data_IF_414694530557
#
_entry.id   IF_414694530557
#
_cell.length_a   1.000
_cell.length_b   1.000
_cell.length_c   1.000
_cell.angle_alpha   90.00
_cell.angle_beta   90.00
_cell.angle_gamma   90.00
#
_symmetry.space_group_name_H-M   'P 1'
#
loop_
_entity.id
_entity.type
_entity.pdbx_description
1 polymer ?
#
# COMPACT_ATOMS: atom_id res chain seq x y z
N UNK A 1 -50.17 17.72 6.80
CA UNK A 1 -50.65 18.39 7.02
C UNK A 1 -50.29 20.07 7.34
N UNK A 2 -49.46 19.52 8.57
CA UNK A 2 -48.67 20.69 8.97
C UNK A 2 -47.93 21.69 8.64
N UNK A 3 -47.63 21.64 7.41
CA UNK A 3 -46.84 22.50 6.78
C UNK A 3 -47.83 23.38 5.87
N UNK A 4 -49.15 23.07 5.53
CA UNK A 4 -50.11 23.58 4.51
C UNK A 4 -50.27 24.72 6.10
N UNK A 5 -50.31 24.24 7.17
CA UNK A 5 -50.82 24.89 8.59
C UNK A 5 -49.64 25.80 8.98
N UNK A 6 -48.19 26.00 8.11
CA UNK A 6 -47.29 26.78 8.47
C UNK A 6 -46.71 26.04 9.51
N UNK A 7 -46.18 24.62 9.78
CA UNK A 7 -45.57 24.62 10.49
C UNK A 7 -44.22 24.07 9.95
N UNK A 8 -42.97 24.16 10.54
CA UNK A 8 -41.69 23.85 9.73
C UNK A 8 -41.44 22.54 9.32
N UNK A 9 -41.25 22.17 8.04
CA UNK A 9 -40.94 20.91 7.77
C UNK A 9 -38.89 20.82 7.72
N UNK A 10 -38.60 19.68 6.83
CA UNK A 10 -37.16 19.43 6.91
C UNK A 10 -35.86 20.42 6.28
N UNK A 11 -35.61 20.96 7.75
CA UNK A 11 -34.12 21.89 7.78
C UNK A 11 -33.65 22.65 6.63
N UNK A 12 -33.61 21.66 5.36
CA UNK A 12 -33.05 22.05 4.03
C UNK A 12 -34.22 22.76 3.36
N UNK A 13 -35.08 21.80 3.31
CA UNK A 13 -36.69 22.02 2.31
C UNK A 13 -37.05 23.99 2.88
N UNK A 14 -36.67 23.88 4.08
CA UNK A 14 -37.05 25.24 4.19
C UNK A 14 -36.73 26.62 4.39
N UNK A 15 -35.72 26.46 4.76
CA UNK A 15 -34.01 27.29 3.95
C UNK A 15 -34.18 28.08 2.29
N UNK A 16 -35.31 27.27 1.69
CA UNK A 16 -35.45 27.42 0.24
C UNK A 16 -36.85 28.04 -0.11
N UNK A 17 -37.51 28.97 -0.86
CA UNK A 17 -38.96 29.12 -1.73
C UNK A 17 -39.23 27.58 -2.35
N UNK A 18 -40.30 27.55 -2.41
CA UNK A 18 -41.35 26.35 -2.64
C UNK A 18 -40.73 25.88 -4.04
N UNK A 19 -40.74 27.08 -5.02
CA UNK A 19 -40.44 26.60 -6.34
C UNK A 19 -38.81 26.15 -6.32
N UNK A 20 -38.02 26.51 -5.70
CA UNK A 20 -36.34 25.66 -5.78
C UNK A 20 -36.61 24.55 -4.67
N UNK A 21 -36.82 24.49 -3.80
CA UNK A 21 -37.42 23.00 -3.32
C UNK A 21 -37.71 21.77 -4.41
N UNK A 22 -38.99 22.09 -4.48
CA UNK A 22 -39.62 21.33 -5.72
C UNK A 22 -38.58 20.95 -6.70
N UNK A 23 -38.30 21.72 -7.63
CA UNK A 23 -37.30 21.76 -8.29
C UNK A 23 -35.83 21.04 -8.80
N UNK A 24 -35.10 21.26 -7.42
CA UNK A 24 -34.07 20.57 -6.88
C UNK A 24 -34.58 18.87 -6.38
N UNK A 25 -35.73 18.96 -5.83
CA UNK A 25 -36.41 17.36 -5.40
C UNK A 25 -36.57 16.67 -6.67
N UNK A 26 -37.66 17.50 -7.15
CA UNK A 26 -37.96 16.20 -9.11
C UNK A 26 -36.31 16.06 -9.51
N UNK A 27 -35.47 16.75 -10.26
CA UNK A 27 -34.30 16.89 -10.97
C UNK A 27 -33.22 15.84 -9.76
N UNK A 28 -32.97 15.92 -8.82
CA UNK A 28 -32.33 15.17 -7.68
C UNK A 28 -33.12 13.44 -8.11
N UNK A 29 -34.41 13.47 -7.75
CA UNK A 29 -35.13 12.21 -8.03
C UNK A 29 -35.13 11.32 -9.73
N UNK A 30 -35.37 12.65 -10.37
CA UNK A 30 -35.13 12.30 -11.96
C UNK A 30 -33.52 11.61 -12.13
N UNK A 31 -32.42 12.35 -11.57
CA UNK A 31 -31.09 11.28 -11.66
C UNK A 31 -31.47 9.61 -11.08
N UNK A 32 -31.55 9.74 -9.89
CA UNK A 32 -31.91 8.80 -9.23
C UNK A 32 -33.08 7.65 -10.04
N UNK A 33 -33.75 7.98 -10.22
CA UNK A 33 -35.07 7.21 -10.48
C UNK A 33 -34.97 6.45 -12.27
N UNK A 34 -34.37 7.77 -12.90
CA UNK A 34 -33.85 7.55 -14.34
C UNK A 34 -32.64 7.33 -15.18
N UNK A 35 -31.96 8.03 -14.13
CA UNK A 35 -30.39 7.54 -14.17
C UNK A 35 -29.91 8.69 -15.11
N UNK A 36 -28.81 9.29 -15.35
CA UNK A 36 -27.83 10.03 -16.05
C UNK A 36 -28.58 10.70 -17.62
N UNK A 37 -28.85 9.62 -17.82
CA UNK A 37 -29.69 10.14 -19.33
C UNK A 37 -30.93 10.98 -19.98
N UNK A 38 -31.36 10.21 -19.11
CA UNK A 38 -32.86 10.78 -18.70
C UNK A 38 -32.75 12.54 -18.92
N UNK A 39 -33.70 12.98 -20.25
CA UNK A 39 -34.07 14.03 -20.13
C UNK A 39 -35.12 14.60 -19.60
N UNK A 40 -35.13 15.78 -18.91
CA UNK A 40 -36.18 16.35 -18.54
C UNK A 40 -38.04 17.08 -19.34
N UNK A 41 -37.26 16.98 -20.72
CA UNK A 41 -38.13 17.79 -21.82
C UNK A 41 -38.98 16.34 -22.37
N UNK A 42 -38.73 15.05 -22.01
CA UNK A 42 -39.33 13.90 -22.51
C UNK A 42 -40.04 13.28 -21.18
N UNK A 43 -40.03 13.82 -20.37
CA UNK A 43 -40.78 13.21 -19.07
C UNK A 43 -42.35 13.88 -19.10
N UNK A 44 -43.08 12.61 -18.56
CA UNK A 44 -44.70 12.73 -18.90
C UNK A 44 -45.00 13.54 -17.12
N UNK A 45 -46.04 13.87 -16.82
CA UNK A 45 -46.74 13.76 -15.12
C UNK A 45 -46.50 13.22 -14.05
N UNK A 46 -46.26 11.44 -14.75
CA UNK A 46 -46.31 10.90 -14.07
C UNK A 46 -45.08 10.41 -13.86
N UNK A 47 -44.11 10.68 -14.61
CA UNK A 47 -42.36 10.46 -14.42
C UNK A 47 -42.03 10.91 -13.51
N UNK A 48 -42.45 12.66 -13.58
CA UNK A 48 -41.97 13.68 -12.67
C UNK A 48 -42.69 13.51 -11.06
N UNK A 49 -43.93 13.19 -10.90
CA UNK A 49 -44.82 12.84 -9.84
C UNK A 49 -43.58 11.46 -8.75
N UNK A 50 -43.28 10.47 -9.99
CA UNK A 50 -42.51 9.61 -9.27
C UNK A 50 -40.81 10.06 -9.06
N UNK A 51 -40.31 10.83 -10.02
CA UNK A 51 -39.08 11.26 -9.41
C UNK A 51 -39.30 12.86 -8.17
N UNK A 52 -40.63 13.41 -8.32
CA UNK A 52 -40.59 14.03 -6.69
C UNK A 52 -40.55 13.06 -5.77
N UNK A 53 -41.56 12.36 -5.64
CA UNK A 53 -41.30 11.22 -4.07
C UNK A 53 -40.02 10.52 -4.09
N UNK A 54 -39.60 10.30 -4.84
CA UNK A 54 -37.86 9.70 -4.89
C UNK A 54 -37.02 10.59 -4.06
N UNK A 55 -37.19 11.88 -5.04
CA UNK A 55 -35.97 13.18 -4.64
C UNK A 55 -36.88 13.52 -3.21
N UNK A 56 -37.99 13.42 -2.94
CA UNK A 56 -38.54 13.66 -1.72
C UNK A 56 -37.95 13.13 -0.22
N UNK A 57 -37.64 11.78 -0.58
CA UNK A 57 -36.82 10.75 0.29
C UNK A 57 -35.60 11.25 0.64
N UNK A 58 -34.72 11.59 -0.33
CA UNK A 58 -33.76 12.63 -0.35
C UNK A 58 -33.22 14.11 0.42
N UNK A 59 -34.25 14.82 0.07
CA UNK A 59 -34.33 16.51 0.65
C UNK A 59 -34.81 16.53 1.38
N UNK A 60 -35.78 15.80 1.67
CA UNK A 60 -36.02 15.80 3.43
C UNK A 60 -35.02 15.23 4.21
N UNK A 61 -34.36 14.77 4.41
CA UNK A 61 -33.52 14.22 5.20
C UNK A 61 -31.70 15.14 5.08
N UNK A 62 -32.40 16.51 4.21
CA UNK A 62 -31.32 17.26 4.08
C UNK A 62 -30.17 17.35 3.12
N UNK A 63 -29.14 17.77 3.48
CA UNK A 63 -27.51 17.78 2.87
C UNK A 63 -27.27 16.54 2.94
N UNK A 64 -27.01 15.69 4.03
CA UNK A 64 -26.76 14.20 4.06
C UNK A 64 -27.23 13.47 3.51
N UNK A 65 -28.55 13.18 2.66
CA UNK A 65 -29.47 12.60 2.26
C UNK A 65 -29.58 12.81 0.80
N UNK A 66 -28.98 13.96 0.62
CA UNK A 66 -28.90 14.74 -1.00
C UNK A 66 -27.65 14.28 -1.45
N UNK A 67 -26.34 14.19 -0.44
CA UNK A 67 -25.24 13.74 -0.69
C UNK A 67 -25.08 12.26 -0.96
N UNK A 68 -26.09 11.71 -0.18
CA UNK A 68 -26.00 9.93 -0.25
C UNK A 68 -26.66 9.89 -1.84
N UNK A 69 -27.91 10.51 -2.23
CA UNK A 69 -28.42 9.83 -3.45
C UNK A 69 -27.01 10.51 -4.91
N UNK A 70 -26.16 11.47 -4.01
CA UNK A 70 -25.28 11.67 -5.03
C UNK A 70 -23.98 10.50 -5.06
N UNK A 71 -23.73 10.18 -4.21
CA UNK A 71 -23.07 8.68 -4.10
C UNK A 71 -23.90 7.60 -4.69
N UNK A 72 -24.95 7.37 -4.85
CA UNK A 72 -25.43 6.45 -6.07
C UNK A 72 -25.84 6.54 -6.78
N UNK A 73 -25.78 7.48 -7.39
CA UNK A 73 -25.72 7.91 -8.99
C UNK A 73 -23.86 7.49 -9.27
N UNK A 74 -23.05 8.00 -8.58
CA UNK A 74 -21.56 7.48 -8.21
C UNK A 74 -21.25 6.09 -8.97
N UNK A 75 -21.74 5.11 -7.69
CA UNK A 75 -21.69 4.34 -7.43
C UNK A 75 -22.52 3.15 -9.02
N UNK A 76 -23.57 3.70 -9.11
CA UNK A 76 -24.21 3.15 -10.17
C UNK A 76 -23.38 3.40 -11.56
N UNK A 77 -22.49 4.49 -11.63
CA UNK A 77 -21.82 4.65 -13.22
C UNK A 77 -21.38 3.51 -13.37
N UNK A 78 -21.24 3.08 -14.83
CA UNK A 78 -20.35 2.04 -15.29
C UNK A 78 -19.42 1.93 -16.65
N UNK A 79 -19.10 3.71 -16.72
CA UNK A 79 -18.22 3.94 -17.76
C UNK A 79 -16.84 3.24 -17.62
N UNK A 80 -15.86 2.97 -18.66
CA UNK A 80 -14.47 3.37 -18.33
C UNK A 80 -13.88 4.57 -18.26
N UNK A 81 -12.48 4.58 -17.99
CA UNK A 81 -11.99 5.97 -17.67
C UNK A 81 -12.52 6.76 -17.00
N UNK A 82 -11.92 8.21 -16.92
CA UNK A 82 -12.22 9.15 -16.14
C UNK A 82 -13.69 9.50 -16.02
N UNK A 83 -14.39 9.24 -15.38
CA UNK A 83 -15.99 10.10 -15.49
C UNK A 83 -15.94 11.12 -15.43
N UNK A 84 -17.03 11.60 -16.52
CA UNK A 84 -17.03 13.05 -16.54
C UNK A 84 -18.46 13.09 -16.13
N UNK A 85 -18.21 14.48 -15.68
CA UNK A 85 -19.55 15.12 -14.14
C UNK A 85 -21.11 14.62 -15.15
N UNK A 86 -20.89 15.13 -16.26
CA UNK A 86 -22.06 15.25 -17.01
C UNK A 86 -22.69 13.20 -17.11
N UNK A 87 -21.68 12.80 -17.71
CA UNK A 87 -22.02 11.54 -17.56
C UNK A 87 -22.75 10.15 -16.26
N UNK A 88 -21.90 10.95 -15.03
CA UNK A 88 -22.75 10.68 -13.79
C UNK A 88 -23.63 11.46 -13.42
N UNK A 89 -23.65 12.30 -13.68
CA UNK A 89 -25.29 13.02 -12.87
C UNK A 89 -26.13 14.14 -13.68
N UNK A 90 -25.34 13.55 -15.16
CA UNK A 90 -26.47 14.13 -16.74
C UNK A 90 -26.95 15.09 -16.55
N UNK A 91 -28.87 15.38 -16.29
CA UNK A 91 -29.78 16.25 -16.11
C UNK A 91 -29.19 16.92 -15.17
N UNK A 92 -29.27 16.38 -14.11
CA UNK A 92 -28.91 17.31 -13.00
C UNK A 92 -28.14 18.30 -12.82
N UNK A 93 -27.08 18.26 -13.09
CA UNK A 93 -25.62 18.47 -13.34
C UNK A 93 -25.94 19.72 -14.83
N UNK A 94 -26.12 19.49 -15.81
CA UNK A 94 -26.50 20.08 -16.86
C UNK A 94 -27.45 21.45 -16.19
N UNK A 95 -28.57 21.04 -15.46
CA UNK A 95 -29.38 21.93 -14.84
C UNK A 95 -29.16 22.99 -14.10
N UNK A 96 -28.19 22.84 -13.44
CA UNK A 96 -27.16 23.27 -12.36
C UNK A 96 -26.12 24.20 -12.86
N UNK A 97 -25.19 23.31 -13.77
CA UNK A 97 -24.26 24.26 -14.59
C UNK A 97 -25.22 25.51 -15.71
N UNK A 98 -26.28 25.02 -16.18
CA UNK A 98 -26.96 25.96 -17.21
C UNK A 98 -26.62 27.46 -17.04
N UNK A 99 -26.31 28.23 -17.78
CA UNK A 99 -26.18 29.99 -17.55
C UNK A 99 -27.25 30.60 -18.36
N UNK A 100 -28.33 29.60 -18.51
CA UNK A 100 -29.80 29.83 -19.19
C UNK A 100 -30.92 30.09 -17.76
N UNK A 101 -30.65 29.37 -16.34
CA UNK A 101 -31.64 29.41 -15.39
C UNK A 101 -31.20 30.95 -14.80
N UNK A 102 -32.12 31.59 -15.31
CA UNK A 102 -32.65 32.68 -14.69
C UNK A 102 -32.84 33.22 -13.16
N UNK A 103 -33.23 31.82 -12.32
CA UNK A 103 -33.20 32.09 -10.92
C UNK A 103 -32.35 31.39 -10.47
N UNK A 104 -32.03 31.51 -9.25
CA UNK A 104 -31.08 31.56 -8.40
C UNK A 104 -31.69 29.65 -8.04
N UNK A 105 -30.76 28.87 -8.22
CA UNK A 105 -30.85 27.48 -7.91
C UNK A 105 -30.73 26.99 -6.39
N UNK A 106 -30.19 27.64 -5.23
CA UNK A 106 -30.18 27.32 -3.90
C UNK A 106 -28.86 26.51 -3.70
N UNK A 107 -29.13 26.31 -2.61
CA UNK A 107 -28.14 25.59 -1.94
C UNK A 107 -27.68 24.60 -2.20
N UNK A 108 -28.07 23.79 -3.40
CA UNK A 108 -28.29 22.65 -3.54
C UNK A 108 -27.12 22.47 -4.89
N UNK A 109 -26.84 23.85 -5.28
CA UNK A 109 -25.36 23.79 -6.43
C UNK A 109 -24.27 23.67 -5.68
N UNK A 110 -24.28 24.50 -4.10
CA UNK A 110 -23.37 24.20 -3.38
C UNK A 110 -22.82 22.81 -3.19
N UNK A 111 -23.80 22.09 -2.18
CA UNK A 111 -24.00 20.90 -2.46
C UNK A 111 -22.89 19.85 -3.53
N UNK A 112 -23.64 19.97 -4.24
CA UNK A 112 -23.30 19.28 -5.77
C UNK A 112 -21.50 19.81 -6.11
N UNK A 113 -20.96 21.04 -5.65
CA UNK A 113 -20.11 21.14 -5.93
C UNK A 113 -19.21 20.64 -4.82
N UNK A 114 -19.24 20.90 -3.33
CA UNK A 114 -18.24 20.26 -2.82
C UNK A 114 -18.22 18.67 -3.02
N UNK A 115 -19.79 18.15 -3.14
CA UNK A 115 -19.60 16.47 -3.22
C UNK A 115 -18.47 16.14 -4.53
N UNK A 116 -18.45 17.08 -5.77
CA UNK A 116 -17.63 16.79 -6.71
C UNK A 116 -16.53 17.55 -6.33
N UNK A 117 -15.78 18.32 -5.45
CA UNK A 117 -14.76 18.48 -4.75
C UNK A 117 -13.80 17.58 -4.48
N UNK A 118 -14.69 16.66 -3.47
CA UNK A 118 -14.69 15.42 -2.37
C UNK A 118 -14.54 14.31 -2.63
N UNK A 119 -14.86 13.65 -3.91
CA UNK A 119 -15.75 12.28 -4.59
C UNK A 119 -14.38 12.05 -6.20
N UNK A 120 -14.25 13.79 -6.96
CA UNK A 120 -13.86 13.53 -8.28
C UNK A 120 -12.49 14.38 -8.43
N UNK A 121 -11.76 13.94 -9.46
CA UNK A 121 -10.32 15.15 -9.53
C UNK A 121 -11.06 16.15 -10.53
N UNK A 122 -10.84 17.56 -10.27
CA UNK A 122 -10.86 18.46 -10.44
C UNK A 122 -9.80 19.33 -10.59
N UNK A 123 -9.33 19.86 -11.68
CA UNK A 123 -8.13 20.44 -12.16
C UNK A 123 -8.29 22.09 -12.08
N UNK A 124 -6.88 22.21 -11.11
CA UNK A 124 -6.56 23.40 -10.85
C UNK A 124 -7.26 24.79 -11.42
N UNK A 125 -8.34 25.76 -10.90
CA UNK A 125 -8.74 26.89 -12.13
C UNK A 125 -10.10 26.49 -12.42
N UNK A 126 -10.33 24.77 -12.80
CA UNK A 126 -11.37 24.56 -13.46
C UNK A 126 -12.09 25.45 -12.50
N UNK A 127 -13.41 25.39 -13.71
CA UNK A 127 -14.95 26.29 -12.88
C UNK A 127 -15.47 25.17 -12.69
N UNK A 128 -16.31 24.94 -11.88
CA UNK A 128 -17.35 23.94 -11.22
C UNK A 128 -18.58 24.54 -10.38
N UNK A 129 -19.58 24.73 -11.22
CA UNK A 129 -20.82 25.53 -10.61
C UNK A 129 -20.53 26.83 -10.21
N UNK A 130 -20.19 27.67 -10.63
CA UNK A 130 -19.63 28.80 -10.02
C UNK A 130 -18.58 29.43 -9.65
N UNK A 131 -17.39 28.16 -9.11
CA UNK A 131 -16.68 28.48 -8.10
C UNK A 131 -15.40 27.42 -8.95
N UNK A 132 -14.32 27.90 -8.71
CA UNK A 132 -12.64 27.11 -8.95
C UNK A 132 -11.95 26.92 -7.68
N UNK A 133 -11.55 25.69 -7.70
CA UNK A 133 -10.17 25.62 -6.48
C UNK A 133 -8.68 25.86 -7.33
N UNK A 134 -7.87 26.88 -6.79
CA UNK A 134 -5.96 27.39 -7.08
C UNK A 134 -5.47 25.96 -6.94
N UNK A 135 -5.92 24.83 -6.71
CA UNK A 135 -5.11 23.42 -6.42
C UNK A 135 -6.06 21.81 -6.56
N UNK A 136 -5.33 21.07 -6.89
CA UNK A 136 -6.19 19.92 -6.67
C UNK A 136 -6.93 19.26 -4.98
N UNK A 137 -7.33 18.78 -4.94
CA UNK A 137 -7.78 17.94 -3.43
C UNK A 137 -7.82 16.38 -4.05
N UNK A 138 -7.90 16.29 -4.65
CA UNK A 138 -8.17 14.76 -5.33
C UNK A 138 -7.08 14.38 -6.75
N UNK A 139 -6.72 13.59 -6.91
CA UNK A 139 -5.79 13.01 -7.69
C UNK A 139 -6.09 11.58 -8.38
N UNK A 140 -6.17 11.33 -9.54
CA UNK A 140 -6.21 9.65 -9.96
C UNK A 140 -4.59 9.57 -10.17
N UNK A 141 -4.35 8.33 -10.79
CA UNK A 141 -2.87 8.35 -11.04
C UNK A 141 -2.74 8.85 -11.94
N UNK A 142 -3.79 9.23 -13.20
CA UNK A 142 -2.90 9.91 -14.52
C UNK A 142 -2.65 11.22 -13.87
N UNK A 143 -3.69 12.05 -13.33
CA UNK A 143 -3.28 13.43 -13.24
C UNK A 143 -2.17 13.38 -12.11
N UNK A 144 -2.25 12.46 -11.63
CA UNK A 144 -0.70 12.81 -10.45
C UNK A 144 0.08 12.76 -11.16
N UNK A 145 0.10 11.32 -12.16
CA UNK A 145 1.62 11.36 -13.18
C UNK A 145 1.84 11.87 -14.11
N UNK A 146 0.93 12.83 -14.37
CA UNK A 146 0.95 13.86 -15.58
C UNK A 146 1.71 15.21 -14.22
N UNK A 147 1.13 15.60 -13.23
CA UNK A 147 2.04 16.80 -12.98
C UNK A 147 3.11 16.65 -12.19
N UNK A 148 3.59 15.13 -11.74
CA UNK A 148 4.97 14.87 -10.78
C UNK A 148 5.68 13.94 -12.31
N UNK A 149 5.79 13.77 -13.69
CA UNK A 149 6.23 13.78 -14.97
C UNK A 149 6.80 12.26 -14.31
N UNK A 150 5.56 11.54 -14.66
CA UNK A 150 5.79 9.93 -13.95
C UNK A 150 5.22 9.65 -15.17
N UNK A 151 5.65 7.99 -15.14
CA UNK A 151 5.05 6.96 -16.12
C UNK A 151 3.99 6.88 -14.96
N UNK A 152 2.87 6.93 -15.33
CA UNK A 152 1.22 5.90 -14.75
C UNK A 152 1.25 4.45 -13.82
N UNK A 153 1.93 3.72 -14.81
CA UNK A 153 2.38 2.11 -14.13
C UNK A 153 3.52 2.27 -13.27
N UNK A 154 4.15 3.38 -13.22
CA UNK A 154 5.29 3.21 -11.85
C UNK A 154 4.69 4.06 -10.77
N UNK A 155 4.13 5.01 -11.07
CA UNK A 155 3.16 5.41 -10.32
C UNK A 155 1.99 4.71 -9.39
N UNK A 156 1.08 4.22 -10.22
CA UNK A 156 0.48 2.94 -9.90
C UNK A 156 0.86 1.99 -8.52
N UNK A 157 1.89 1.75 -9.11
CA UNK A 157 2.81 0.41 -8.35
C UNK A 157 2.51 1.18 -6.81
N UNK A 158 3.41 2.35 -7.02
CA UNK A 158 4.32 2.78 -5.85
C UNK A 158 2.85 3.49 -5.05
N UNK A 159 1.86 3.84 -5.09
CA UNK A 159 0.95 4.14 -4.78
C UNK A 159 0.17 2.84 -4.03
N UNK A 160 -0.09 1.94 -4.95
CA UNK A 160 -1.04 0.72 -4.05
C UNK A 160 0.39 0.26 -3.21
N UNK A 161 1.25 0.04 -3.50
CA UNK A 161 2.79 -0.63 -2.46
C UNK A 161 2.31 0.39 -1.37
N UNK A 162 2.23 1.69 -1.08
CA UNK A 162 1.82 2.62 0.11
C UNK A 162 0.25 2.82 0.81
N UNK A 163 -0.33 0.93 0.18
CA UNK A 163 -2.29 1.10 0.24
C UNK A 163 -2.83 2.51 0.25
N UNK A 164 -2.19 3.81 -0.91
CA UNK A 164 -2.92 4.53 -1.20
C UNK A 164 -4.37 4.51 -2.39
N UNK A 165 -3.64 3.63 -2.97
CA UNK A 165 -4.90 2.63 -4.29
C UNK A 165 -5.10 1.10 -3.99
N UNK A 166 -6.03 0.48 -3.85
CA UNK A 166 -6.25 -1.23 -3.97
C UNK A 166 -4.94 -1.57 -5.10
N UNK A 167 -4.04 -2.70 -4.55
CA UNK A 167 -3.39 -3.34 -5.30
C UNK A 167 -3.54 -4.10 -6.72
N UNK A 168 -5.34 -4.32 -6.80
CA UNK A 168 -5.51 -5.39 -7.87
C UNK A 168 -5.29 -4.31 -8.99
N UNK A 169 -4.61 -5.17 -9.83
CA UNK A 169 -4.37 -4.03 -11.24
C UNK A 169 -5.73 -4.43 -11.93
N UNK A 170 -6.27 -5.56 -11.97
CA UNK A 170 -7.81 -6.06 -12.83
C UNK A 170 -8.81 -5.02 -12.08
N UNK A 171 -8.43 -4.26 -11.19
CA UNK A 171 -9.48 -2.99 -10.74
C UNK A 171 -9.09 -2.21 -11.61
N UNK A 172 -10.05 -2.14 -12.92
CA UNK A 172 -9.39 -0.97 -14.28
C UNK A 172 -10.49 0.31 -13.81
N UNK A 173 -10.99 0.33 -12.56
CA UNK A 173 -12.00 1.68 -12.08
C UNK A 173 -11.10 2.55 -11.50
N UNK A 174 -11.51 3.99 -12.20
CA UNK A 174 -10.95 4.53 -11.93
C UNK A 174 -10.92 5.92 -10.27
N UNK A 175 -9.76 5.55 -9.98
CA UNK A 175 -9.50 6.09 -8.59
C UNK A 175 -9.18 7.40 -8.53
N UNK A 176 -9.46 7.58 -7.10
CA UNK A 176 -8.83 9.42 -7.11
C UNK A 176 -8.38 8.70 -5.36
N UNK A 177 -7.47 9.45 -5.19
CA UNK A 177 -6.90 9.68 -3.56
C UNK A 177 -6.48 11.26 -3.44
N UNK A 178 -6.51 11.44 -2.06
CA UNK A 178 -5.58 12.25 -1.88
C UNK A 178 -4.93 12.87 -2.25
N UNK A 179 -4.71 14.27 -2.59
CA UNK A 179 -3.83 14.82 -3.44
C UNK A 179 -2.35 15.34 -3.25
N UNK A 180 -2.23 15.06 -1.46
CA UNK A 180 -1.40 15.83 -0.60
C UNK A 180 -0.47 13.85 -0.24
N UNK A 181 -1.51 13.45 0.19
CA UNK A 181 -0.83 11.47 0.10
C UNK A 181 -0.10 11.00 -1.21
N UNK A 182 -0.71 11.52 -2.48
CA UNK A 182 -0.83 11.62 -3.49
C UNK A 182 0.69 12.20 -4.00
N UNK A 183 1.19 13.40 -4.00
CA UNK A 183 1.93 13.53 -4.53
C UNK A 183 3.49 13.40 -3.41
N UNK A 184 3.27 13.06 -1.90
CA UNK A 184 4.05 12.49 -0.93
C UNK A 184 4.51 11.76 -1.51
N UNK A 185 4.07 10.32 -1.84
CA UNK A 185 4.77 9.25 -2.60
C UNK A 185 5.03 9.23 -4.05
N UNK A 186 4.52 10.24 -5.32
CA UNK A 186 5.29 10.94 -6.17
C UNK A 186 6.72 10.87 -6.05
N UNK A 187 6.36 12.38 -4.99
CA UNK A 187 7.99 12.11 -4.73
C UNK A 187 9.07 11.42 -4.26
N UNK A 188 8.07 9.86 -3.50
CA UNK A 188 9.51 9.22 -3.09
C UNK A 188 9.79 8.61 -4.43
N UNK A 189 9.07 8.52 -6.20
CA UNK A 189 9.80 8.04 -6.84
C UNK A 189 11.03 8.29 -7.69
N UNK A 190 11.50 10.16 -7.65
CA UNK A 190 12.55 10.87 -8.25
C UNK A 190 14.03 10.02 -7.03
N UNK A 191 13.64 9.48 -5.78
CA UNK A 191 14.97 9.44 -5.28
C UNK A 191 15.16 7.90 -5.14
N UNK A 192 14.51 6.67 -5.75
CA UNK A 192 14.51 5.48 -6.10
C UNK A 192 15.37 5.32 -6.21
N UNK A 193 16.63 4.38 -5.50
CA UNK A 193 17.84 3.74 -5.61
C UNK A 193 17.44 2.21 -6.15
N UNK A 194 18.03 2.35 -7.35
CA UNK A 194 18.26 0.88 -8.00
C UNK A 194 18.85 -0.08 -6.98
N UNK A 195 18.44 -1.62 -6.77
CA UNK A 195 19.41 -2.75 -5.82
C UNK A 195 20.70 -3.07 -6.48
N UNK A 196 20.55 -2.54 -8.07
CA UNK A 196 21.96 -2.37 -8.88
C UNK A 196 22.80 -1.53 -8.01
N UNK A 197 22.54 -0.64 -7.71
CA UNK A 197 23.03 0.74 -7.31
C UNK A 197 23.41 0.79 -6.03
N UNK A 198 22.53 0.18 -5.17
CA UNK A 198 22.75 0.56 -4.35
C UNK A 198 24.04 -0.28 -3.46
N UNK A 199 24.93 -0.66 -3.87
CA UNK A 199 26.72 -1.26 -3.59
C UNK A 199 27.18 -0.23 -3.46
N UNK A 200 27.07 0.91 -4.99
CA UNK A 200 27.87 2.04 -4.84
C UNK A 200 27.48 3.21 -4.15
N UNK A 201 25.71 3.13 -3.73
CA UNK A 201 25.39 4.53 -2.70
C UNK A 201 25.96 3.73 -1.17
N UNK A 202 26.11 2.86 -0.43
CA UNK A 202 25.87 1.98 0.70
C UNK A 202 27.68 2.29 0.75
N UNK A 203 28.41 2.58 0.00
CA UNK A 203 29.70 2.17 -0.55
C UNK A 203 30.57 0.81 0.38
N UNK A 204 29.41 -0.24 -0.50
CA UNK A 204 29.83 -1.82 0.25
C UNK A 204 29.95 -2.79 -1.24
N UNK A 205 30.15 -3.87 -0.47
CA UNK A 205 30.30 -5.34 -1.64
C UNK A 205 28.72 -5.68 -2.03
N UNK A 206 28.20 -6.15 -3.08
CA UNK A 206 27.10 -6.49 -3.67
C UNK A 206 26.57 -7.51 -2.39
N UNK A 207 27.19 -8.84 -2.05
CA UNK A 207 26.83 -9.43 -1.41
C UNK A 207 26.43 -8.95 0.02
N UNK A 208 27.05 -7.53 0.83
CA UNK A 208 26.93 -7.08 1.65
C UNK A 208 25.63 -6.43 1.74
N UNK A 209 24.94 -5.44 0.36
CA UNK A 209 23.80 -4.84 0.02
C UNK A 209 23.02 -6.07 -0.34
N UNK A 210 23.01 -7.00 -0.37
CA UNK A 210 22.15 -7.97 -0.49
C UNK A 210 21.41 -8.60 0.75
N UNK A 211 22.58 -8.82 2.08
CA UNK A 211 22.20 -9.17 3.15
C UNK A 211 21.49 -8.15 4.25
N UNK A 212 21.84 -6.66 3.78
CA UNK A 212 21.16 -5.65 3.97
C UNK A 212 19.28 -5.46 4.02
N UNK A 213 19.25 -6.26 2.51
CA UNK A 213 17.72 -6.58 2.06
C UNK A 213 17.19 -7.83 2.48
N UNK A 214 17.84 -8.88 2.77
CA UNK A 214 17.52 -9.68 3.36
C UNK A 214 16.91 -10.10 4.86
N UNK A 215 17.75 -9.04 5.51
CA UNK A 215 17.50 -8.80 6.99
C UNK A 215 16.33 -7.57 7.17
N UNK A 216 15.85 -6.94 6.05
CA UNK A 216 14.93 -5.84 6.14
C UNK A 216 15.57 -4.60 6.86
N UNK A 217 16.90 -4.95 6.93
CA UNK A 217 17.65 -3.38 7.18
C UNK A 217 17.57 -1.98 6.29
N UNK A 218 17.42 -2.89 4.65
CA UNK A 218 16.46 -2.09 3.82
C UNK A 218 15.22 -2.94 3.21
N UNK A 219 14.16 -1.78 2.75
CA UNK A 219 13.27 -2.52 2.51
C UNK A 219 13.02 -2.07 0.86
N UNK A 220 12.53 -3.22 0.24
CA UNK A 220 12.23 -2.54 -1.22
C UNK A 220 11.06 -1.94 -1.14
N UNK A 221 10.91 -0.90 -1.96
CA UNK A 221 9.50 -0.21 -2.43
C UNK A 221 8.60 -1.23 -3.20
N UNK A 222 7.55 -1.46 -2.56
CA UNK A 222 6.57 -2.70 -3.24
C UNK A 222 6.21 -3.71 -2.62
N UNK A 223 6.38 -3.95 -1.62
CA UNK A 223 6.94 -5.19 -0.67
C UNK A 223 5.81 -5.95 -0.66
N UNK A 224 4.65 -5.63 -0.93
CA UNK A 224 3.57 -6.38 -1.14
C UNK A 224 3.78 -7.03 -2.61
N UNK A 225 3.00 -8.91 -2.44
CA UNK A 225 3.72 -9.68 -3.17
C UNK A 225 3.08 -10.07 -4.59
N UNK A 226 3.61 -9.06 -5.35
CA UNK A 226 2.56 -8.83 -6.37
C UNK A 226 2.74 -10.42 -7.62
N UNK A 227 1.40 -10.45 -8.26
CA UNK A 227 0.85 -11.79 -9.08
C UNK A 227 2.01 -12.12 -10.26
N UNK A 228 3.11 -11.84 -10.08
CA UNK A 228 4.01 -12.04 -11.44
C UNK A 228 5.49 -12.81 -11.00
N UNK A 229 5.26 -14.10 -11.51
CA UNK A 229 6.76 -14.62 -10.90
C UNK A 229 7.71 -13.91 -11.81
N UNK A 230 8.86 -13.40 -11.28
CA UNK A 230 10.24 -12.29 -12.01
C UNK A 230 10.12 -10.73 -12.10
N UNK A 231 9.18 -10.03 -11.53
CA UNK A 231 9.30 -8.47 -11.52
C UNK A 231 9.78 -8.35 -10.21
N UNK A 232 11.00 -8.74 -9.90
CA UNK A 232 11.93 -8.33 -8.18
C UNK A 232 11.64 -6.82 -8.55
N UNK A 233 10.97 -6.59 -7.33
CA UNK A 233 10.65 -5.25 -7.17
C UNK A 233 12.14 -4.70 -6.78
N UNK A 234 12.88 -3.62 -7.58
CA UNK A 234 14.43 -2.75 -8.18
C UNK A 234 14.70 -2.00 -7.10
N UNK A 235 13.83 -1.49 -6.12
CA UNK A 235 14.50 0.15 -5.49
C UNK A 235 14.41 -0.05 -4.68
N UNK A 236 14.94 0.66 -3.64
CA UNK A 236 15.08 1.34 -2.37
C UNK A 236 14.41 2.83 -2.20
N UNK A 237 13.93 3.31 -1.40
CA UNK A 237 13.82 4.59 -0.71
C UNK A 237 15.20 5.08 -0.17
N UNK A 238 16.26 6.12 -1.36
CA UNK A 238 17.09 6.75 -1.04
C UNK A 238 16.84 7.42 0.42
N UNK A 239 15.88 7.93 0.75
CA UNK A 239 15.82 8.07 2.23
C UNK A 239 15.99 7.30 3.20
N UNK A 240 15.43 6.08 3.15
CA UNK A 240 16.00 4.56 3.61
C UNK A 240 17.61 4.49 4.06
N UNK A 241 17.83 4.62 2.59
CA UNK A 241 19.22 4.62 2.38
C UNK A 241 20.45 5.59 3.24
N UNK A 242 19.58 6.94 3.42
CA UNK A 242 20.35 7.77 3.99
C UNK A 242 19.91 7.41 5.37
N UNK A 243 18.61 7.34 5.92
CA UNK A 243 18.44 7.28 7.53
C UNK A 243 19.42 5.99 8.31
N UNK A 244 19.49 4.93 6.82
CA UNK A 244 20.67 4.20 7.39
C UNK A 244 21.74 4.23 7.93
N UNK A 245 22.48 4.64 6.68
CA UNK A 245 23.60 5.57 7.25
C UNK A 245 23.79 6.15 7.98
N UNK A 246 23.21 7.07 8.72
CA UNK A 246 22.88 8.32 9.57
C UNK A 246 23.01 7.94 10.54
N UNK A 247 22.22 6.38 10.65
CA UNK A 247 21.92 5.59 12.16
C UNK A 247 23.59 4.51 12.73
N UNK A 248 23.81 4.32 11.33
CA UNK A 248 25.06 3.37 11.01
C UNK A 248 26.47 3.91 11.41
N UNK A 249 26.45 5.37 11.09
CA UNK A 249 27.41 5.92 11.84
C UNK A 249 27.20 6.46 12.92
N UNK A 250 26.55 7.09 13.32
CA UNK A 250 25.76 8.06 14.62
C UNK A 250 26.89 7.65 15.51
N UNK A 251 27.02 7.08 16.42
CA UNK A 251 27.55 6.07 17.87
C UNK A 251 29.56 6.47 17.42
N UNK A 252 30.07 5.85 15.83
CA UNK A 252 31.01 5.42 15.94
C UNK A 252 32.01 7.10 16.22
N UNK A 253 33.47 6.68 16.57
CA UNK A 253 34.31 7.37 16.82
C UNK A 253 35.19 7.56 15.78
N UNK A 254 35.05 8.50 15.34
CA UNK A 254 35.78 9.58 13.46
C UNK A 254 37.22 8.93 14.22
N UNK A 255 37.92 8.40 13.41
CA UNK A 255 39.31 8.32 13.43
C UNK A 255 40.14 8.35 12.41
N UNK A 256 41.11 8.96 11.67
CA UNK A 256 42.20 8.87 10.55
C UNK A 256 42.79 7.55 10.28
N UNK A 257 43.16 6.99 11.26
CA UNK A 257 43.60 5.48 11.38
C UNK A 257 43.00 4.16 12.02
N UNK A 258 43.13 3.30 11.54
CA UNK A 258 42.36 1.74 12.41
C UNK A 258 43.13 2.11 13.80
N UNK A 259 42.51 1.75 14.68
CA UNK A 259 42.91 1.53 15.57
C UNK A 259 43.13 0.06 16.15
N UNK A 260 44.08 -0.16 16.84
CA UNK A 260 44.99 -1.49 16.93
C UNK A 260 44.08 -3.07 16.91
N UNK A 261 43.88 -3.75 16.32
CA UNK A 261 42.55 -4.56 16.42
C UNK A 261 41.13 -4.69 15.68
N UNK A 262 41.14 -3.21 15.24
CA UNK A 262 39.87 -2.76 14.52
C UNK A 262 40.06 -3.31 13.46
N UNK A 263 38.81 -3.93 12.89
CA UNK A 263 38.61 -4.47 11.17
C UNK A 263 37.83 -3.55 10.60
N UNK A 264 37.29 -3.66 9.31
CA UNK A 264 36.68 -3.13 8.20
C UNK A 264 35.49 -4.86 8.49
N UNK A 265 33.85 -4.65 8.45
CA UNK A 265 33.24 -5.41 8.69
C UNK A 265 33.70 -6.79 7.87
N UNK A 266 33.69 -6.61 7.17
CA UNK A 266 33.96 -8.33 6.35
C UNK A 266 35.19 -9.19 6.64
N UNK A 267 36.11 -7.99 7.36
CA UNK A 267 37.23 -9.20 8.02
C UNK A 267 36.37 -8.98 9.66
N UNK A 268 36.56 -8.66 9.96
CA UNK A 268 35.55 -8.57 11.41
C UNK A 268 34.50 -9.85 11.54
N UNK A 269 33.48 -9.96 9.95
CA UNK A 269 32.79 -11.28 10.15
C UNK A 269 33.44 -12.44 10.23
N UNK A 270 34.79 -12.69 8.58
CA UNK A 270 35.95 -13.65 8.30
C UNK A 270 36.23 -14.59 10.15
N UNK A 271 36.98 -13.40 10.98
CA UNK A 271 37.76 -13.54 12.16
C UNK A 271 36.92 -13.82 13.11
N UNK A 272 35.61 -13.21 13.33
CA UNK A 272 34.71 -13.58 14.26
C UNK A 272 34.06 -15.43 13.69
N UNK A 273 33.47 -15.38 13.00
CA UNK A 273 32.74 -16.53 12.22
C UNK A 273 31.08 -16.39 12.23
N UNK A 274 30.74 -15.08 11.71
CA UNK A 274 29.91 -14.56 11.68
C UNK A 274 29.17 -13.94 10.13
N UNK A 275 28.18 -13.84 9.89
CA UNK A 275 27.74 -13.22 9.45
C UNK A 275 28.16 -11.02 8.61
N UNK A 276 28.20 -10.40 7.78
CA UNK A 276 28.21 -9.20 7.86
C UNK A 276 27.13 -8.85 8.57
N UNK A 277 25.93 -9.03 8.44
CA UNK A 277 24.72 -8.27 8.67
C UNK A 277 24.74 -8.74 10.56
N UNK A 278 25.16 -9.75 10.89
CA UNK A 278 24.87 -10.29 12.27
C UNK A 278 25.88 -9.00 13.14
N UNK A 279 27.14 -8.33 12.61
CA UNK A 279 27.66 -7.00 12.93
C UNK A 279 26.60 -5.87 13.02
N UNK A 280 25.89 -5.40 11.77
CA UNK A 280 25.30 -4.61 11.41
C UNK A 280 24.28 -4.78 12.28
N UNK A 281 23.10 -5.23 12.65
CA UNK A 281 22.75 -5.68 14.16
C UNK A 281 23.47 -4.80 15.34
N UNK A 282 24.46 -5.47 15.78
CA UNK A 282 24.97 -5.12 16.92
C UNK A 282 25.15 -3.79 16.85
N UNK A 283 25.66 -3.34 15.92
CA UNK A 283 26.14 -1.59 15.67
C UNK A 283 24.82 -0.83 16.22
N UNK A 284 23.73 -1.00 15.07
CA UNK A 284 22.93 -0.67 15.30
C UNK A 284 22.21 -0.68 16.71
N UNK A 285 22.31 -1.92 17.44
CA UNK A 285 21.75 -1.94 18.43
C UNK A 285 22.16 -1.34 19.49
N UNK A 286 23.41 -1.28 19.49
CA UNK A 286 24.47 -0.42 20.48
C UNK A 286 24.85 -1.38 21.40
N UNK A 287 25.51 -2.66 20.94
CA UNK A 287 25.79 -3.61 21.75
C UNK A 287 27.10 -3.92 21.65
N UNK A 288 28.01 -3.31 21.25
CA UNK A 288 29.47 -2.90 20.74
C UNK A 288 30.01 -1.38 21.69
N UNK A 289 30.61 -1.58 22.41
CA UNK A 289 31.32 -0.75 23.03
C UNK A 289 32.33 -0.06 22.24
N UNK A 290 33.01 -0.67 21.46
CA UNK A 290 33.98 -0.07 19.76
C UNK A 290 33.42 -0.31 18.56
N UNK A 291 33.15 1.26 18.33
CA UNK A 291 32.75 1.56 17.04
C UNK A 291 33.52 2.77 16.68
N UNK A 292 34.62 2.34 15.48
CA UNK A 292 35.11 3.56 14.69
C UNK A 292 34.60 4.11 13.57
N UNK A 293 35.18 4.55 12.60
CA UNK A 293 34.49 5.05 11.74
C UNK A 293 36.04 5.98 10.89
N UNK A 294 36.73 5.39 9.74
CA UNK A 294 37.35 6.36 9.16
C UNK A 294 37.12 7.71 8.59
N UNK A 295 37.82 8.40 8.90
CA UNK A 295 37.39 10.01 8.37
C UNK A 295 37.51 10.30 7.18
N UNK A 296 38.32 9.97 5.99
CA UNK A 296 38.13 9.55 4.81
C UNK A 296 37.49 8.83 4.07
N UNK A 297 37.03 7.75 4.68
CA UNK A 297 35.66 6.38 4.27
C UNK A 297 34.55 6.46 4.83
N UNK A 298 34.09 7.27 3.45
CA UNK A 298 32.11 7.18 3.67
C UNK A 298 31.59 6.09 3.55
N UNK A 299 30.07 6.14 4.03
CA UNK A 299 29.43 4.72 4.39
C UNK A 299 30.00 3.78 4.94
N UNK A 300 28.92 2.39 4.30
CA UNK A 300 29.18 1.01 5.30
C UNK A 300 31.10 0.90 5.17
N UNK A 301 31.65 0.72 4.17
CA UNK A 301 33.48 0.53 4.36
C UNK A 301 34.31 1.24 5.72
N UNK A 302 33.58 2.41 5.61
CA UNK A 302 34.45 3.41 6.89
C UNK A 302 33.93 2.81 8.01
N UNK A 303 33.48 1.96 8.59
CA UNK A 303 32.88 1.76 9.66
C UNK A 303 33.85 0.12 10.03
N UNK A 304 34.93 0.77 11.49
CA UNK A 304 35.65 -0.70 11.96
C UNK A 304 35.23 -0.89 13.42
N UNK A 305 35.20 -2.65 13.84
CA UNK A 305 34.98 -3.25 14.87
C UNK A 305 35.94 -3.84 15.23
N UNK A 306 36.29 -4.43 16.44
CA UNK A 306 37.06 -5.32 17.16
C UNK A 306 35.86 -6.85 16.99
N UNK A 307 36.88 -7.42 16.19
CA UNK A 307 36.02 -8.80 16.30
C UNK A 307 35.95 -9.75 16.92
N UNK A 308 36.92 -9.24 17.79
CA UNK A 308 36.72 -10.26 19.75
C UNK A 308 35.44 -10.29 20.28
N UNK A 309 34.81 -8.73 20.35
CA UNK A 309 34.08 -8.10 20.62
C UNK A 309 32.66 -8.53 19.75
N UNK A 310 32.91 -8.82 18.70
CA UNK A 310 32.06 -8.96 17.35
C UNK A 310 31.63 -10.87 18.19
N UNK A 311 32.51 -11.33 18.08
CA UNK A 311 32.44 -12.37 18.45
C UNK A 311 31.47 -12.63 19.86
N UNK A 312 32.37 -12.27 21.05
CA UNK A 312 31.39 -12.37 22.01
C UNK A 312 30.11 -11.80 22.29
N UNK A 313 29.55 -10.68 21.53
CA UNK A 313 28.34 -10.10 21.49
C UNK A 313 27.10 -10.92 20.13
N UNK A 314 28.04 -11.33 19.63
CA UNK A 314 27.20 -12.39 18.59
C UNK A 314 26.75 -13.25 19.25
N UNK A 315 27.62 -13.99 20.08
CA UNK A 315 27.28 -15.03 20.60
C UNK A 315 25.89 -15.10 21.57
N UNK A 316 25.92 -13.97 22.57
CA UNK A 316 25.12 -13.71 23.82
C UNK A 316 23.91 -12.90 22.68
N UNK A 317 23.78 -12.00 21.86
CA UNK A 317 22.27 -11.55 21.57
C UNK A 317 22.02 -12.07 20.25
N UNK A 318 22.25 -13.25 19.28
CA UNK A 318 22.49 -13.61 18.11
C UNK A 318 21.70 -14.90 17.71
N UNK A 319 21.26 -15.41 18.95
CA UNK A 319 20.97 -16.89 19.50
C UNK A 319 19.53 -16.98 18.23
N UNK A 320 19.75 -18.52 17.88
CA UNK A 320 18.70 -18.78 17.29
C UNK A 320 19.13 -18.53 15.79
N UNK A 321 18.20 -19.18 14.46
CA UNK A 321 18.47 -18.97 13.30
C UNK A 321 18.05 -17.59 12.69
N UNK A 322 18.87 -17.42 11.84
CA UNK A 322 18.41 -15.88 10.80
C UNK A 322 17.19 -16.52 9.86
N UNK A 323 16.68 -15.37 9.95
CA UNK A 323 15.72 -15.15 8.73
C UNK A 323 16.38 -16.07 7.53
N UNK A 324 17.84 -15.33 6.89
CA UNK A 324 17.86 -16.29 6.00
C UNK A 324 18.10 -17.82 5.89
N UNK A 325 18.21 -18.83 7.11
CA UNK A 325 18.29 -19.84 7.41
C UNK A 325 16.96 -20.81 7.85
N UNK A 326 16.07 -19.41 8.74
CA UNK A 326 14.82 -20.08 9.12
C UNK A 326 13.38 -20.28 7.79
N UNK A 327 13.71 -19.15 6.91
CA UNK A 327 12.97 -19.50 5.18
C UNK A 327 13.90 -20.36 4.68
N UNK A 328 15.17 -20.85 4.43
CA UNK A 328 15.73 -21.78 3.73
C UNK A 328 15.14 -23.42 4.38
N UNK A 329 15.31 -23.55 5.49
CA UNK A 329 14.77 -24.84 6.41
C UNK A 329 12.83 -24.65 5.52
N UNK A 330 11.94 -23.97 5.64
CA UNK A 330 11.29 -23.95 4.87
C UNK A 330 11.10 -24.26 3.13
N UNK A 331 11.77 -24.07 3.05
CA UNK A 331 12.29 -23.60 1.42
C UNK A 331 11.11 -22.77 0.66
N UNK A 332 11.38 -21.13 1.44
CA UNK A 332 10.39 -20.50 1.00
C UNK A 332 11.39 -19.43 0.79
N UNK A 333 10.52 -18.26 -0.39
CA UNK A 333 11.40 -17.17 -0.91
C UNK A 333 11.22 -16.39 0.37
N UNK A 334 12.24 -15.12 0.74
CA UNK A 334 12.77 -14.49 1.91
C UNK A 334 11.42 -13.12 1.71
N UNK A 335 10.98 -12.74 0.77
CA UNK A 335 10.10 -12.11 0.78
C UNK A 335 8.35 -12.60 1.65
N UNK A 336 8.28 -14.11 0.66
CA UNK A 336 7.33 -14.79 1.44
C UNK A 336 7.41 -15.33 3.00
N UNK A 337 8.70 -15.77 3.51
CA UNK A 337 9.02 -15.90 4.88
C UNK A 337 8.78 -14.66 5.45
N UNK A 338 9.21 -13.54 4.65
CA UNK A 338 8.94 -11.62 5.76
C UNK A 338 7.31 -11.89 5.75
N UNK A 339 6.14 -11.94 4.81
CA UNK A 339 4.87 -11.74 4.47
C UNK A 339 4.44 -12.82 5.53
N UNK A 340 5.01 -14.11 5.97
CA UNK A 340 4.50 -15.13 7.11
C UNK A 340 4.93 -14.03 8.67
N UNK A 341 5.55 -13.53 8.47
CA UNK A 341 5.88 -12.78 9.89
C UNK A 341 5.55 -12.18 10.53
N UNK A 342 4.82 -10.99 9.40
CA UNK A 342 4.41 -10.09 9.51
C UNK A 342 2.70 -10.17 9.57
N UNK A 343 2.09 -11.59 9.34
CA UNK A 343 1.02 -11.92 9.37
C UNK A 343 0.57 -12.07 10.78
N UNK A 344 -0.53 -12.17 11.08
CA UNK A 344 -1.57 -12.58 12.53
C UNK A 344 -2.44 -13.87 12.25
N UNK A 345 -2.72 -14.67 13.58
CA UNK A 345 -3.39 -15.54 13.11
C UNK A 345 -2.45 -16.82 13.01
N UNK A 346 -3.64 -17.75 12.59
CA UNK A 346 -2.70 -19.67 12.67
C UNK A 346 -1.64 -19.95 11.58
N UNK A 347 -1.42 -18.56 10.84
CA UNK A 347 -0.55 -19.15 9.89
C UNK A 347 0.43 -18.61 9.90
N UNK A 348 0.58 -17.35 11.17
CA UNK A 348 2.04 -16.33 11.21
C UNK A 348 3.27 -17.19 11.50
N UNK A 349 4.13 -17.14 11.03
CA UNK A 349 5.82 -17.94 11.44
C UNK A 349 6.36 -16.67 13.00
N UNK A 350 6.20 -17.46 13.54
CA UNK A 350 6.62 -16.20 14.73
C UNK A 350 8.41 -16.08 15.47
N UNK A 351 8.69 -14.87 15.04
CA UNK A 351 10.31 -14.79 15.50
C UNK A 351 10.26 -14.21 16.40
N UNK A 352 11.41 -14.80 17.05
CA UNK A 352 12.42 -14.31 18.31
C UNK A 352 12.58 -12.60 18.01
N UNK A 353 12.07 -11.72 18.61
CA UNK A 353 12.48 -10.21 18.70
C UNK A 353 13.77 -9.84 19.72
N UNK A 354 14.40 -9.91 18.98
CA UNK A 354 15.85 -9.26 19.95
C UNK A 354 15.58 -7.43 19.75
N UNK A 355 15.61 -6.72 20.85
CA UNK A 355 15.50 -5.33 20.96
C UNK A 355 16.93 -4.86 21.59
N UNK A 356 17.98 -4.20 20.76
CA UNK A 356 19.17 -3.47 21.56
C UNK A 356 18.86 -1.97 22.37
N UNK A 357 20.35 -1.90 23.37
CA UNK A 357 19.73 -0.96 24.12
C UNK A 357 19.09 0.92 23.39
N UNK A 358 19.87 0.66 21.27
CA UNK A 358 19.29 1.90 21.04
C UNK A 358 17.80 1.88 20.51
N UNK A 359 16.98 0.86 20.95
CA UNK A 359 15.76 0.60 20.68
C UNK A 359 15.68 -0.36 19.09
N UNK A 360 16.66 -0.34 18.26
CA UNK A 360 16.86 -1.10 17.16
C UNK A 360 16.62 -2.44 17.55
N UNK A 361 15.75 -3.23 16.27
CA UNK A 361 14.36 -4.39 16.23
C UNK A 361 15.46 -5.20 15.39
N UNK A 362 15.87 -6.59 15.61
CA UNK A 362 15.82 -7.80 14.68
C UNK A 362 15.55 -9.06 14.90
N UNK A 363 15.61 -9.88 13.95
CA UNK A 363 14.19 -11.24 14.08
C UNK A 363 15.23 -11.95 14.33
N UNK A 364 15.08 -13.31 14.90
CA UNK A 364 15.79 -14.42 14.89
C UNK A 364 14.79 -15.83 15.28
N UNK A 365 15.05 -16.86 14.81
CA UNK A 365 13.76 -18.26 15.21
C UNK A 365 14.38 -19.43 15.58
N UNK A 366 13.12 -19.52 16.59
CA UNK A 366 13.48 -20.80 17.54
C UNK A 366 13.31 -21.74 16.28
N UNK A 367 14.55 -23.12 16.75
CA UNK A 367 14.71 -23.95 15.61
C UNK A 367 13.01 -25.16 15.69
N UNK A 368 12.93 -25.28 17.11
CA UNK A 368 11.31 -26.00 17.47
C UNK A 368 10.08 -25.05 16.94
N UNK A 369 10.18 -24.02 16.98
CA UNK A 369 9.13 -22.81 16.20
C UNK A 369 9.38 -23.28 14.56
N UNK A 370 10.37 -23.03 13.93
CA UNK A 370 10.67 -23.22 12.20
C UNK A 370 10.43 -24.91 12.03
N UNK A 371 10.56 -25.86 13.05
CA UNK A 371 10.00 -27.19 12.74
C UNK A 371 8.55 -27.51 13.07
N UNK A 372 8.00 -26.78 13.47
CA UNK A 372 6.74 -26.77 13.88
C UNK A 372 6.12 -26.23 12.89
N UNK A 373 6.25 -24.92 12.45
CA UNK A 373 5.72 -24.48 11.20
C UNK A 373 5.87 -25.65 10.43
N UNK A 374 6.77 -25.87 10.00
CA UNK A 374 7.27 -27.30 8.68
C UNK A 374 6.46 -28.32 8.94
N UNK A 375 5.89 -28.45 10.41
CA UNK A 375 5.43 -29.80 10.69
C UNK A 375 3.72 -29.01 10.31
N UNK A 376 3.35 -28.05 10.57
CA UNK A 376 1.76 -27.76 10.41
C UNK A 376 1.43 -27.21 8.44
N UNK A 377 2.41 -26.90 7.90
CA UNK A 377 2.63 -26.09 6.93
C UNK A 377 3.75 -26.60 5.69
N UNK A 378 3.47 -27.05 4.80
CA UNK A 378 4.03 -27.34 3.35
C UNK A 378 3.90 -26.56 1.77
N UNK A 379 4.91 -26.59 1.16
CA UNK A 379 5.30 -25.91 0.13
C UNK A 379 5.01 -27.70 -0.86
N UNK A 380 4.93 -26.91 -2.58
CA UNK A 380 4.95 -27.31 -3.65
C UNK A 380 6.57 -28.04 -3.37
N UNK A 381 7.38 -27.20 -3.32
CA UNK A 381 8.80 -27.90 -3.45
C UNK A 381 9.11 -28.83 -2.10
N UNK A 382 8.51 -28.37 -1.31
CA UNK A 382 8.72 -29.45 0.27
C UNK A 382 8.04 -30.75 -0.45
N UNK A 383 7.06 -31.08 -0.84
CA UNK A 383 6.38 -32.15 -0.95
C UNK A 383 7.10 -32.70 -1.82
N UNK A 384 7.55 -31.81 -3.68
CA UNK A 384 8.29 -32.50 -4.04
C UNK A 384 9.82 -33.05 -4.19
N UNK A 385 10.57 -32.63 -2.99
CA UNK A 385 11.47 -33.11 -2.13
C UNK A 385 10.96 -33.84 -1.69
N UNK A 386 10.08 -34.58 -0.47
CA UNK A 386 9.95 -35.43 0.35
C UNK A 386 9.67 -36.52 -0.63
N UNK A 387 8.77 -36.53 -1.78
CA UNK A 387 8.98 -37.90 -2.68
C UNK A 387 9.73 -38.08 -4.22
N UNK A 388 10.57 -37.33 -3.47
CA UNK A 388 11.36 -37.33 -4.79
C UNK A 388 11.26 -37.01 -6.49
N UNK A 389 10.01 -36.12 -6.51
CA UNK A 389 9.26 -35.99 -7.71
C UNK A 389 9.36 -34.34 -7.98
N UNK A 390 9.38 -34.09 -9.70
CA UNK A 390 9.18 -32.69 -9.94
C UNK A 390 8.21 -32.06 -8.95
N UNK A 391 8.50 -30.65 -9.11
CA UNK A 391 7.25 -29.94 -8.78
C UNK A 391 6.38 -29.13 -9.25
N UNK A 392 6.67 -29.43 -10.52
CA UNK A 392 5.13 -29.35 -11.67
C UNK A 392 4.57 -30.80 -11.52
N UNK A 393 4.79 -31.60 -11.32
CA UNK A 393 3.97 -32.98 -11.20
C UNK A 393 3.03 -32.83 -9.57
N UNK A 394 3.70 -32.34 -8.12
CA UNK A 394 3.17 -31.89 -7.34
C UNK A 394 2.01 -31.08 -7.62
N UNK A 395 2.27 -29.98 -8.67
CA UNK A 395 1.38 -28.98 -8.76
C UNK A 395 -0.08 -29.55 -9.29
N UNK A 396 0.67 -29.81 -10.16
CA UNK A 396 -0.70 -31.26 -11.02
C UNK A 396 -1.22 -32.11 -10.29
N UNK A 397 -0.94 -32.94 -9.40
CA UNK A 397 -1.72 -33.73 -8.85
C UNK A 397 -2.77 -33.26 -7.76
N UNK A 398 -2.22 -31.68 -7.13
CA UNK A 398 -2.66 -31.36 -5.96
C UNK A 398 -3.89 -30.40 -7.01
N UNK A 399 -3.87 -29.98 -8.23
CA UNK A 399 -5.08 -29.55 -9.05
C UNK A 399 -6.15 -30.85 -9.29
N UNK A 400 -5.64 -31.72 -9.63
CA UNK A 400 -6.48 -33.24 -10.12
C UNK A 400 -7.53 -33.61 -8.93
N UNK A 401 -6.66 -33.44 -7.33
CA UNK A 401 -7.20 -33.75 -6.12
C UNK A 401 -7.84 -32.42 -5.79
N UNK A 402 -8.51 -31.43 -6.34
CA UNK A 402 -8.81 -30.35 -5.63
C UNK A 402 -8.49 -29.63 -4.38
N UNK A 403 -7.42 -29.73 -4.29
CA UNK A 403 -6.61 -29.29 -2.98
C UNK A 403 -6.12 -28.33 -2.75
N UNK A 404 -7.13 -27.02 -1.91
CA UNK A 404 -6.86 -25.35 -2.07
C UNK A 404 -5.65 -24.77 -0.99
N UNK A 405 -4.78 -24.24 -1.38
CA UNK A 405 -3.51 -23.85 -0.29
C UNK A 405 -4.27 -22.96 0.74
N UNK A 406 -3.73 -22.96 1.82
CA UNK A 406 -4.66 -22.05 3.10
C UNK A 406 -3.93 -20.52 2.32
N UNK A 407 -2.86 -20.24 1.84
CA UNK A 407 -2.38 -19.46 1.21
C UNK A 407 -1.99 -19.11 0.19
N UNK A 408 -2.55 -18.12 -1.15
CA UNK A 408 -2.86 -18.70 -2.51
C UNK A 408 -1.32 -18.11 -2.76
N UNK A 409 -0.72 -18.34 -4.08
CA UNK A 409 0.35 -17.46 -4.48
C UNK A 409 0.36 -15.64 -4.92
N UNK A 410 -0.96 -15.15 -4.83
CA UNK A 410 -1.22 -14.38 -5.02
C UNK A 410 -1.34 -13.49 -3.72
N UNK A 411 -1.05 -13.85 -2.62
CA UNK A 411 -0.93 -13.87 -1.39
C UNK A 411 -0.03 -13.28 -0.53
N UNK A 412 1.30 -14.21 -0.95
CA UNK A 412 2.78 -14.61 -0.21
C UNK A 412 3.40 -15.23 -1.15
N UNK A 413 3.15 -14.61 -2.60
CA UNK A 413 4.51 -15.13 -3.50
C UNK A 413 4.16 -16.78 -4.22
N UNK A 414 4.23 -17.99 -3.42
CA UNK A 414 3.93 -19.02 -3.43
C UNK A 414 2.37 -19.26 -2.70
N UNK A 415 1.85 -21.02 -3.23
CA UNK A 415 0.83 -21.73 -2.55
C UNK A 415 1.61 -22.20 -1.74
N UNK A 416 1.15 -22.08 -0.09
CA UNK A 416 1.61 -22.41 1.27
C UNK A 416 -0.10 -23.39 1.63
N UNK A 417 0.27 -24.59 1.95
CA UNK A 417 -0.63 -26.01 2.33
C UNK A 417 -0.64 -26.07 3.90
N UNK A 418 -1.81 -26.53 4.08
CA UNK A 418 -2.13 -27.11 5.32
C UNK A 418 -1.37 -28.34 5.34
N UNK A 419 -0.65 -29.13 6.12
CA UNK A 419 -0.42 -30.66 6.11
C UNK A 419 -1.71 -31.55 6.50
N UNK A 420 -2.62 -31.10 7.17
CA UNK A 420 -3.30 -31.93 7.88
C UNK A 420 -4.33 -32.22 6.73
N UNK A 421 -4.16 -31.16 5.90
CA UNK A 421 -5.23 -31.51 4.32
C UNK A 421 -5.11 -32.21 3.46
N UNK A 422 -3.89 -32.39 3.05
CA UNK A 422 -2.99 -33.64 2.41
C UNK A 422 -3.32 -34.84 2.73
N UNK A 423 -3.58 -35.63 1.69
CA UNK A 423 -3.65 -37.34 1.24
C UNK A 423 -2.20 -37.58 1.92
N UNK A 424 -2.27 -38.68 2.32
CA UNK A 424 -0.89 -39.43 2.97
C UNK A 424 -0.41 -39.85 1.72
N UNK A 425 -0.26 -39.60 0.53
CA UNK A 425 0.02 -39.70 -0.94
C UNK A 425 0.87 -38.77 -0.91
N UNK A 426 1.14 -37.60 -0.25
CA UNK A 426 1.76 -36.57 -0.41
C UNK A 426 2.98 -36.43 0.42
N UNK A 427 3.12 -37.61 1.05
CA UNK A 427 4.36 -37.51 2.32
C UNK A 427 5.22 -38.87 2.06
N UNK A 428 6.23 -38.78 2.10
CA UNK A 428 7.40 -40.45 1.89
C UNK A 428 7.13 -41.16 2.52
#
# INVERSE_FOLDING_TARGET
MTRLEGGAGPEWLDQHPIEQAVRATEMLGLLIAFGPVAMPSEQGVSDWDCAGRIGFNYTSAGESGIREALRQAQAAYRGKGLPKRFNVFGSFYRWLASPKTRKEVGDIKRIMREHILETMEVAPNEIILGGSIPQRRLHSVKSLALEAKLQPRTLRRLLAARGVIPSDEKIDEYHVFDAEVGRAVAASAHRLIDVQALPKTLNCTRPQAGQLLDEQLLVRVGGAPSDAPGRKQRAVDGRQVEAFLATFGKDARRVDTPPEGFLTISKAAEKAGVPCYAIVHLILGGFLDGVARLAQVEGYSGILVDPNEVRAQAHRFQQGLSPGEAFGKLKVPKDTGWALVHREGEVALKPLVTIGPSGHRFYRFDEAEVSGFARRFTTEIRIANGLEVQCNEVVSRLKKDRIRPVLARREIGLDLYRTADLPASYFP
#
